data_IF_411698940934
#
_entry.id   IF_411698940934
#
_cell.length_a   1.000
_cell.length_b   1.000
_cell.length_c   1.000
_cell.angle_alpha   90.00
_cell.angle_beta   90.00
_cell.angle_gamma   90.00
#
_symmetry.space_group_name_H-M   'P 1'
#
loop_
_entity.id
_entity.type
_entity.pdbx_description
1 polymer ?
#
# COMPACT_ATOMS: atom_id res chain seq x y z
N UNK A 1 -8.74 7.44 -10.09
CA UNK A 1 -8.42 9.13 -9.98
C UNK A 1 -7.19 9.16 -9.49
N UNK A 2 -6.24 10.39 -9.88
CA UNK A 2 -4.75 10.28 -9.33
C UNK A 2 -4.14 11.29 -8.77
N UNK A 3 -3.73 10.74 -7.63
CA UNK A 3 -3.59 11.96 -6.30
C UNK A 3 -2.08 11.58 -6.04
N UNK A 4 -1.49 12.58 -5.38
CA UNK A 4 -0.27 12.63 -4.60
C UNK A 4 -0.24 12.08 -3.54
N UNK A 5 0.86 12.20 -2.52
CA UNK A 5 1.01 11.46 -1.48
C UNK A 5 -0.16 12.49 -0.26
N UNK A 6 0.74 13.74 -0.51
CA UNK A 6 -0.40 14.53 0.31
C UNK A 6 -1.43 14.85 -0.06
N UNK A 7 -2.23 14.60 -1.21
CA UNK A 7 -3.27 14.83 -1.30
C UNK A 7 -4.11 13.36 -1.10
N UNK A 8 -3.55 12.51 -0.88
CA UNK A 8 -4.00 10.68 -0.51
C UNK A 8 -4.46 11.47 1.29
N UNK A 9 -3.20 12.06 1.99
CA UNK A 9 -3.89 12.16 3.53
C UNK A 9 -4.76 13.30 3.72
N UNK A 10 -5.02 14.28 2.42
CA UNK A 10 -5.80 15.44 2.55
C UNK A 10 -7.44 14.91 1.94
N UNK A 11 -7.48 13.93 1.63
CA UNK A 11 -8.40 13.19 1.42
C UNK A 11 -9.38 12.11 1.88
N UNK A 12 -8.24 11.56 2.79
CA UNK A 12 -8.42 10.42 3.76
C UNK A 12 -8.49 11.20 4.92
N UNK A 13 -8.94 12.36 5.44
CA UNK A 13 -8.66 13.08 6.61
C UNK A 13 -7.48 12.94 7.86
N UNK A 14 -6.53 12.79 7.19
CA UNK A 14 -5.28 12.66 8.00
C UNK A 14 -4.23 14.13 7.96
N UNK A 15 -4.89 14.51 6.98
CA UNK A 15 -3.49 16.22 6.42
C UNK A 15 -4.31 17.00 7.48
N UNK A 16 -5.10 17.48 7.52
CA UNK A 16 -5.47 18.55 8.45
C UNK A 16 -5.51 18.48 10.26
N UNK A 17 -5.19 19.06 10.77
CA UNK A 17 -4.86 18.56 12.55
C UNK A 17 -5.03 20.15 12.44
N UNK A 18 -5.91 20.88 13.63
CA UNK A 18 -5.72 22.11 13.85
C UNK A 18 -6.12 23.14 12.58
N UNK A 19 -6.82 22.89 11.70
CA UNK A 19 -6.66 23.91 10.52
C UNK A 19 -5.69 24.22 9.94
N UNK A 20 -4.23 23.21 9.96
CA UNK A 20 -3.28 23.67 9.64
C UNK A 20 -2.80 21.59 8.37
N UNK A 21 -2.38 22.08 7.48
CA UNK A 21 -1.59 21.30 6.19
C UNK A 21 -0.35 20.36 7.08
N UNK A 22 -0.27 18.91 7.29
CA UNK A 22 0.79 18.46 7.85
C UNK A 22 1.48 17.81 6.63
N UNK A 23 2.08 18.66 6.42
CA UNK A 23 3.67 17.88 5.43
C UNK A 23 4.15 16.68 6.01
N UNK A 24 4.19 15.52 5.18
CA UNK A 24 4.66 14.14 5.66
C UNK A 24 5.74 14.09 5.36
N UNK A 25 6.94 13.70 5.52
CA UNK A 25 8.20 13.23 5.61
C UNK A 25 8.17 11.97 5.44
N UNK A 26 7.67 10.94 5.85
CA UNK A 26 7.92 9.60 5.04
C UNK A 26 6.35 8.91 5.14
N UNK A 27 6.64 8.08 3.44
CA UNK A 27 5.89 7.61 2.43
C UNK A 27 6.22 6.15 3.04
N UNK A 28 5.03 5.86 3.47
CA UNK A 28 5.04 4.18 3.84
C UNK A 28 4.28 3.53 3.12
N UNK A 29 4.21 2.14 3.07
CA UNK A 29 3.65 1.44 2.47
C UNK A 29 1.90 1.47 3.27
N UNK A 30 1.58 1.05 4.09
CA UNK A 30 -0.12 1.21 4.47
C UNK A 30 0.60 2.22 5.96
N UNK A 31 -0.97 3.13 5.99
CA UNK A 31 -0.43 3.88 7.32
C UNK A 31 -2.52 4.05 7.63
N UNK A 32 -2.88 3.93 8.88
CA UNK A 32 -3.86 4.78 9.37
C UNK A 32 -4.41 6.08 8.99
N UNK A 33 -5.76 6.14 8.32
CA UNK A 33 -5.71 7.97 7.91
C UNK A 33 -6.99 8.31 8.43
N UNK A 34 -7.73 7.20 9.43
CA UNK A 34 -8.66 7.75 10.04
C UNK A 34 -9.19 5.85 10.98
N UNK A 35 -10.01 6.62 12.00
CA UNK A 35 -10.14 5.21 12.67
C UNK A 35 -10.74 3.99 12.21
N UNK A 36 -10.33 3.09 11.72
CA UNK A 36 -10.17 1.60 11.02
C UNK A 36 -10.10 2.06 9.51
N UNK A 37 -9.77 2.77 8.85
CA UNK A 37 -9.35 3.07 8.18
C UNK A 37 -8.07 3.21 7.51
N UNK A 38 -7.59 2.67 6.66
CA UNK A 38 -5.81 2.22 6.20
C UNK A 38 -6.04 2.49 4.63
N UNK A 39 -4.91 3.38 4.27
CA UNK A 39 -4.27 3.35 2.46
C UNK A 39 -3.44 2.53 2.70
N UNK A 40 -2.87 2.03 1.68
CA UNK A 40 -2.02 1.02 0.92
C UNK A 40 -1.65 2.05 -0.07
N UNK A 41 -0.32 2.32 -0.48
CA UNK A 41 0.86 3.13 -1.31
C UNK A 41 1.80 1.91 -1.56
N UNK A 42 1.15 1.49 -3.39
CA UNK A 42 1.90 0.15 -3.66
C UNK A 42 2.30 0.83 -5.02
N UNK A 43 3.89 0.32 -5.12
CA UNK A 43 4.18 0.19 -6.75
C UNK A 43 4.79 -0.50 -7.40
N UNK A 44 4.79 -0.74 -8.69
CA UNK A 44 5.64 -1.74 -9.37
C UNK A 44 7.31 -1.18 -9.39
N UNK A 45 7.46 -0.03 -9.42
CA UNK A 45 8.70 0.21 -9.20
C UNK A 45 9.74 0.55 -8.26
N UNK A 46 9.16 -0.08 -7.21
CA UNK A 46 10.34 -0.82 -6.16
C UNK A 46 11.23 -1.93 -6.40
N UNK A 47 11.38 -2.27 -7.34
CA UNK A 47 12.13 -3.61 -8.04
C UNK A 47 13.87 -3.28 -8.03
N UNK A 48 13.59 -2.04 -8.37
CA UNK A 48 15.29 -1.21 -8.47
C UNK A 48 16.09 -0.46 -7.82
N UNK A 49 15.19 -0.66 -6.53
CA UNK A 49 15.85 0.11 -5.37
C UNK A 49 16.13 -0.66 -3.95
N UNK A 50 16.75 -0.09 -2.98
CA UNK A 50 17.63 -0.99 -2.13
C UNK A 50 16.31 -1.65 -1.15
N UNK A 51 15.14 -1.09 -0.98
CA UNK A 51 14.06 -1.83 -0.12
C UNK A 51 13.17 -2.10 -1.22
N UNK A 52 13.66 -3.67 -1.54
CA UNK A 52 13.11 -4.53 -2.72
C UNK A 52 11.34 -4.98 -2.33
N UNK A 53 10.87 -3.68 -2.19
CA UNK A 53 8.73 -4.40 -2.23
C UNK A 53 8.54 -4.49 -4.11
N UNK A 54 8.25 -6.21 -4.11
CA UNK A 54 7.87 -6.55 -5.74
C UNK A 54 6.24 -6.40 -5.54
N UNK A 55 5.81 -5.09 -5.85
CA UNK A 55 4.12 -5.08 -5.59
C UNK A 55 3.48 -4.96 -7.54
N UNK A 56 2.62 -5.92 -7.46
CA UNK A 56 1.80 -5.55 -9.04
C UNK A 56 0.33 -5.73 -8.76
N UNK A 57 -0.25 -5.11 -9.69
CA UNK A 57 -1.72 -4.79 -10.05
C UNK A 57 -1.87 -5.17 -11.65
N UNK A 58 -2.98 -6.27 -11.67
CA UNK A 58 -3.38 -7.02 -12.61
C UNK A 58 -4.82 -6.35 -12.88
N UNK A 59 -4.86 -5.09 -13.40
CA UNK A 59 -6.55 -4.51 -14.02
C UNK A 59 -7.70 -5.51 -15.10
N UNK A 60 -7.14 -6.95 -15.36
CA UNK A 60 -8.12 -7.60 -15.92
C UNK A 60 -8.91 -8.61 -14.72
N UNK A 61 -7.92 -8.72 -13.78
CA UNK A 61 -8.37 -9.94 -12.37
C UNK A 61 -8.57 -9.04 -11.46
N UNK A 62 -8.16 -7.28 -11.48
CA UNK A 62 -8.54 -6.62 -9.89
C UNK A 62 -7.82 -7.41 -9.19
N UNK A 63 -6.75 -7.65 -9.25
CA UNK A 63 -5.71 -8.34 -8.27
C UNK A 63 -4.47 -7.74 -7.83
N UNK A 64 -4.23 -7.17 -6.66
CA UNK A 64 -2.86 -6.88 -6.46
C UNK A 64 -2.19 -7.67 -5.66
N UNK A 65 -0.75 -8.20 -6.15
CA UNK A 65 0.18 -8.94 -5.08
C UNK A 65 0.91 -7.66 -4.65
N UNK A 66 0.81 -8.12 -2.99
CA UNK A 66 1.38 -6.61 -2.16
C UNK A 66 2.30 -7.25 -1.28
N UNK A 67 3.66 -6.96 -1.16
CA UNK A 67 4.63 -6.83 -0.16
C UNK A 67 4.26 -6.21 1.24
N UNK A 68 3.87 -6.86 2.74
CA UNK A 68 4.27 -6.53 3.56
C UNK A 68 4.95 -5.30 4.40
N UNK A 69 4.84 -4.22 4.83
CA UNK A 69 6.40 -3.97 5.68
C UNK A 69 7.38 -4.80 5.89
N UNK A 70 8.63 -4.26 6.25
CA UNK A 70 9.62 -5.47 6.37
C UNK A 70 9.78 -5.87 8.51
N UNK A 71 8.98 -4.94 8.88
CA UNK A 71 8.53 -5.58 10.01
C UNK A 71 7.58 -6.25 10.84
N UNK A 72 6.77 -6.48 9.65
CA UNK A 72 5.64 -7.84 9.62
C UNK A 72 6.16 -8.49 9.54
N UNK A 73 5.88 -9.48 10.33
CA UNK A 73 6.31 -11.21 10.56
C UNK A 73 5.35 -12.37 9.75
N UNK A 74 5.85 -13.25 9.15
CA UNK A 74 4.68 -13.95 8.33
C UNK A 74 4.16 -14.99 9.91
N UNK A 75 4.80 -15.14 10.66
CA UNK A 75 4.95 -16.14 11.81
C UNK A 75 3.65 -15.14 12.96
N UNK A 76 3.30 -14.13 12.83
CA UNK A 76 2.15 -13.04 13.33
C UNK A 76 1.15 -13.72 13.02
N UNK A 77 0.17 -13.48 14.09
CA UNK A 77 -1.29 -13.37 13.60
C UNK A 77 -1.73 -12.73 12.06
N UNK A 78 -3.06 -12.64 11.55
CA UNK A 78 -4.04 -11.50 10.39
C UNK A 78 -3.69 -10.63 10.52
N UNK A 79 -2.48 -9.87 10.18
CA UNK A 79 -2.65 -8.14 10.35
C UNK A 79 -3.49 -7.26 9.64
N UNK A 80 -4.10 -7.72 8.22
CA UNK A 80 -4.97 -7.21 7.73
C UNK A 80 -6.97 -7.57 8.46
N UNK A 81 -7.49 -7.20 8.90
CA UNK A 81 -8.88 -7.30 9.54
C UNK A 81 -9.89 -6.50 8.79
N UNK A 82 -10.28 -7.38 7.40
CA UNK A 82 -11.00 -6.70 6.41
C UNK A 82 -12.42 -6.68 7.12
N UNK A 83 -13.09 -7.08 8.42
CA UNK A 83 -14.34 -7.10 8.96
C UNK A 83 -14.39 -5.82 9.78
N UNK A 84 -13.19 -5.52 10.33
CA UNK A 84 -13.39 -4.05 11.21
C UNK A 84 -12.99 -2.98 10.44
N UNK A 85 -11.48 -3.21 9.39
CA UNK A 85 -11.07 -2.02 8.89
C UNK A 85 -11.17 -1.67 6.79
N UNK A 86 -11.20 -0.52 7.11
CA UNK A 86 -11.56 -0.35 5.11
C UNK A 86 -10.09 -0.42 5.11
N UNK A 87 -9.56 -0.67 3.73
CA UNK A 87 -8.13 -0.19 3.14
C UNK A 87 -8.19 0.10 1.81
N UNK A 88 -7.92 1.63 1.73
CA UNK A 88 -7.86 2.07 0.25
C UNK A 88 -6.71 1.95 -0.28
N UNK A 89 -6.47 1.92 -1.51
CA UNK A 89 -5.60 0.83 -2.09
C UNK A 89 -5.31 2.01 -3.56
N UNK A 90 -4.11 2.48 -3.11
CA UNK A 90 -3.17 3.74 -4.61
C UNK A 90 -2.05 3.20 -5.08
N UNK A 91 -1.90 2.93 -6.07
CA UNK A 91 -1.35 2.41 -6.86
C UNK A 91 -0.17 2.82 -8.16
N UNK A 92 1.05 2.79 -8.27
CA UNK A 92 2.06 3.70 -9.24
C UNK A 92 2.80 2.48 -9.95
N UNK A 93 1.97 2.63 -10.92
CA UNK A 93 3.03 1.88 -12.74
C UNK A 93 3.66 2.52 -12.77
N UNK A 94 4.76 2.10 -14.16
CA UNK A 94 5.04 3.05 -14.57
C UNK A 94 4.58 3.49 -15.98
N UNK A 95 2.90 3.19 -17.19
CA UNK A 95 2.12 4.42 -17.24
C UNK A 95 1.49 5.44 -16.55
N UNK A 96 1.71 4.92 -14.99
CA UNK A 96 1.33 6.38 -14.34
C UNK A 96 2.51 7.42 -14.16
N UNK A 97 3.60 6.80 -13.94
CA UNK A 97 4.76 7.76 -14.37
C UNK A 97 5.06 8.48 -15.90
N UNK A 98 4.44 7.91 -16.70
CA UNK A 98 4.99 7.78 -18.08
C UNK A 98 3.76 9.25 -17.87
N UNK A 99 2.17 8.55 -18.41
CA UNK A 99 1.46 9.90 -17.86
C UNK A 99 1.49 11.18 -17.13
N UNK A 100 1.91 10.83 -16.10
CA UNK A 100 2.43 12.16 -14.77
C UNK A 100 4.16 12.24 -14.39
N UNK A 101 4.13 11.82 -13.43
CA UNK A 101 5.86 11.40 -12.53
C UNK A 101 5.25 10.78 -11.52
N UNK A 102 6.39 10.47 -10.59
CA UNK A 102 7.10 9.52 -9.99
C UNK A 102 6.20 10.16 -8.30
N UNK A 103 5.27 10.60 -8.53
CA UNK A 103 4.52 11.46 -6.94
C UNK A 103 3.50 11.03 -7.48
N UNK A 104 3.05 10.98 -8.19
CA UNK A 104 1.49 10.50 -8.66
C UNK A 104 1.24 8.59 -8.59
N UNK A 105 0.02 8.58 -8.08
CA UNK A 105 -0.87 7.38 -7.93
C UNK A 105 -2.17 6.87 -8.23
N UNK A 106 -2.42 6.21 -9.01
CA UNK A 106 -4.04 5.80 -9.44
C UNK A 106 -4.32 5.00 -8.04
N UNK A 107 -6.00 6.00 -7.27
CA UNK A 107 -6.64 5.11 -6.75
C UNK A 107 -7.14 3.67 -7.57
N UNK A 108 -7.01 2.62 -7.24
CA UNK A 108 -7.21 0.97 -8.02
C UNK A 108 -8.59 0.90 -7.24
N UNK A 109 -8.65 0.97 -5.77
CA UNK A 109 -9.86 0.72 -5.45
C UNK A 109 -9.69 0.29 -3.85
N UNK A 110 -11.08 -0.14 -3.21
CA UNK A 110 -10.42 -1.31 -1.88
C UNK A 110 -10.47 -2.54 -2.09
N UNK A 111 -9.57 -2.89 -0.92
CA UNK A 111 -9.30 -4.66 -0.82
C UNK A 111 -10.83 -5.23 -0.13
N UNK A 112 -11.50 -6.24 -1.49
CA UNK A 112 -12.78 -6.58 -1.09
C UNK A 112 -12.15 -8.00 -0.17
N UNK A 113 -11.35 -8.62 -0.29
CA UNK A 113 -11.26 -9.91 -0.29
C UNK A 113 -9.40 -10.19 -0.28
N UNK A 114 -9.01 -11.07 0.66
CA UNK A 114 -8.16 -11.74 0.69
C UNK A 114 -8.01 -13.10 0.20
N UNK A 115 -7.21 -13.06 -0.93
CA UNK A 115 -7.13 -14.41 -2.08
C UNK A 115 -5.91 -15.58 -1.53
N UNK A 116 -4.90 -15.05 -0.93
CA UNK A 116 -3.91 -15.85 -0.34
C UNK A 116 -2.89 -15.11 0.14
N UNK A 117 -2.19 -15.89 0.89
CA UNK A 117 -1.31 -15.26 1.96
C UNK A 117 -0.33 -16.13 2.06
N UNK A 118 1.39 -15.21 1.58
CA UNK A 118 2.40 -16.14 1.30
C UNK A 118 3.89 -15.77 2.48
N UNK A 119 4.16 -16.68 2.70
CA UNK A 119 5.38 -16.62 3.29
C UNK A 119 6.95 -16.09 2.31
N UNK A 120 7.40 -14.96 2.16
CA UNK A 120 8.67 -14.59 1.55
C UNK A 120 9.33 -14.09 2.44
N UNK A 121 10.71 -14.33 1.36
CA UNK A 121 12.46 -13.94 2.84
C UNK A 121 11.89 -12.50 2.51
N UNK A 122 12.67 -11.89 4.03
CA UNK A 122 12.81 -10.84 4.06
C UNK A 122 13.73 -10.17 3.64
N UNK A 123 13.42 -8.83 3.09
CA UNK A 123 14.47 -7.74 2.17
C UNK A 123 16.33 -7.95 3.37
N UNK A 124 15.61 -7.33 4.48
CA UNK A 124 16.85 -7.43 5.47
C UNK A 124 17.45 -8.93 6.34
N UNK A 125 18.59 -8.57 6.22
CA UNK A 125 19.78 -10.42 6.54
C UNK A 125 18.96 -10.32 8.12
N UNK A 126 18.73 -11.71 8.47
CA UNK A 126 18.68 -12.26 10.26
C UNK A 126 17.19 -11.63 10.94
N UNK A 127 16.37 -11.13 9.94
CA UNK A 127 14.87 -11.05 9.96
C UNK A 127 14.12 -12.94 9.54
N UNK A 128 12.85 -12.79 10.18
CA UNK A 128 11.99 -13.63 9.51
C UNK A 128 11.08 -13.04 8.48
N UNK A 129 10.64 -14.08 7.79
CA UNK A 129 10.09 -13.99 6.46
C UNK A 129 8.60 -12.87 6.74
N UNK A 130 8.72 -12.58 5.78
CA UNK A 130 7.82 -10.96 5.99
C UNK A 130 6.05 -11.98 4.73
N UNK A 131 5.35 -10.94 4.60
CA UNK A 131 3.78 -11.54 4.31
C UNK A 131 3.71 -10.64 2.64
N UNK A 132 3.20 -11.62 1.98
CA UNK A 132 2.85 -11.42 0.62
C UNK A 132 1.56 -11.72 0.77
N UNK A 133 0.76 -10.75 0.20
CA UNK A 133 -0.81 -10.95 0.00
C UNK A 133 -0.98 -10.92 -1.41
N UNK A 134 -2.22 -11.80 -1.47
CA UNK A 134 -2.88 -11.45 -2.97
C UNK A 134 -3.80 -11.37 -2.56
N UNK A 135 -4.52 -9.70 -3.05
CA UNK A 135 -5.37 -8.84 -2.58
C UNK A 135 -6.47 -8.47 -3.73
N UNK A 136 -7.60 -8.81 -3.71
CA UNK A 136 -8.84 -8.65 -4.65
C UNK A 136 -9.29 -7.31 -4.32
N UNK A 137 -9.36 -6.25 -5.11
CA UNK A 137 -9.55 -4.88 -5.50
C UNK A 137 -11.38 -4.80 -5.85
N UNK A 138 -12.26 -3.50 -5.50
CA UNK A 138 -13.16 -3.55 -5.70
C UNK A 138 -13.47 -2.04 -5.88
#
# INVERSE_FOLDING_TARGET
MYVTYDQIYVLLNNGIVENKFKKNSSVQGIFEVSKFKYAISASSLTKEREHKHTNYFSNKDELLSWESPDCWKYSDNEKLDLIKNKYYVFYQSDETVELFDNTIRKYIGNIKKIEQRESIKNNKENKENKIKYKLKIS
#
